data_IF_226468090966
#
_entry.id   IF_226468090966
#
_cell.length_a   1.000
_cell.length_b   1.000
_cell.length_c   1.000
_cell.angle_alpha   90.00
_cell.angle_beta   90.00
_cell.angle_gamma   90.00
#
_symmetry.space_group_name_H-M   'P 1'
#
loop_
_entity.id
_entity.type
_entity.pdbx_description
1 polymer ?
#
# COMPACT_ATOMS: atom_id res chain seq x y z
N UNK A 1 9.90 -16.29 24.15
CA UNK A 1 8.66 -15.64 24.54
C UNK A 1 7.90 -14.47 23.27
N UNK A 2 9.11 -13.44 22.58
CA UNK A 2 9.34 -12.85 21.92
C UNK A 2 8.96 -13.09 20.72
N UNK A 3 9.22 -14.72 20.09
CA UNK A 3 8.70 -14.96 18.94
C UNK A 3 7.42 -15.19 18.50
N UNK A 4 6.67 -15.48 19.33
CA UNK A 4 5.20 -15.96 19.57
C UNK A 4 4.13 -14.01 19.54
N UNK A 5 4.79 -13.40 20.34
CA UNK A 5 4.30 -11.90 20.23
C UNK A 5 3.85 -11.69 18.22
N UNK A 6 5.10 -11.17 17.92
CA UNK A 6 5.61 -11.47 15.94
C UNK A 6 4.26 -12.26 15.28
N UNK A 7 3.63 -13.18 15.42
CA UNK A 7 2.60 -13.73 14.58
C UNK A 7 1.70 -13.34 14.82
N UNK A 8 0.69 -12.27 16.45
CA UNK A 8 0.05 -12.11 16.71
C UNK A 8 0.02 -10.36 16.12
N UNK A 9 1.25 -10.00 15.80
CA UNK A 9 1.51 -8.40 15.26
C UNK A 9 1.08 -8.76 13.44
N UNK A 10 1.61 -9.83 12.76
CA UNK A 10 1.61 -9.58 11.93
C UNK A 10 -0.14 -9.96 11.29
N UNK A 11 -0.74 -10.73 12.00
CA UNK A 11 -1.88 -11.24 11.91
C UNK A 11 -3.07 -10.06 12.09
N UNK A 12 -2.49 -9.12 13.08
CA UNK A 12 -3.41 -7.84 13.61
C UNK A 12 -2.84 -6.75 12.33
N UNK A 13 -2.15 -6.94 11.80
CA UNK A 13 -2.11 -6.24 10.62
C UNK A 13 -3.03 -6.29 9.21
N UNK A 14 -2.53 -7.73 8.87
CA UNK A 14 -3.32 -7.96 7.88
C UNK A 14 -4.95 -8.18 7.81
N UNK A 15 -5.72 -7.94 9.18
CA UNK A 15 -6.83 -7.82 9.36
C UNK A 15 -7.30 -5.98 9.40
N UNK A 16 -6.21 -5.42 9.67
CA UNK A 16 -6.68 -4.10 9.44
C UNK A 16 -6.57 -3.46 8.18
N UNK A 17 -5.73 -4.38 7.14
CA UNK A 17 -5.54 -4.21 5.92
C UNK A 17 -7.21 -4.70 5.30
N UNK A 18 -7.46 -5.59 5.47
CA UNK A 18 -8.63 -6.56 5.37
C UNK A 18 -10.25 -5.58 5.63
N UNK A 19 -10.22 -5.12 6.79
CA UNK A 19 -11.21 -3.93 7.03
C UNK A 19 -11.50 -2.92 6.37
N UNK A 20 -10.33 -2.19 5.86
CA UNK A 20 -10.50 -1.12 5.65
C UNK A 20 -11.14 -0.55 3.84
N UNK A 21 -12.13 -0.18 3.57
CA UNK A 21 -12.79 -0.41 2.58
C UNK A 21 -12.93 0.99 2.12
N UNK A 22 -13.31 1.50 0.49
CA UNK A 22 -12.63 2.09 -0.13
C UNK A 22 -12.22 3.32 -0.49
N UNK A 23 -11.26 3.58 0.07
CA UNK A 23 -10.58 4.93 -0.28
C UNK A 23 -8.94 3.94 -1.05
N UNK A 24 -8.72 4.03 -2.33
CA UNK A 24 -7.80 3.81 -2.92
C UNK A 24 -6.35 4.50 -2.17
N UNK A 25 -6.07 5.35 -1.72
CA UNK A 25 -4.78 6.53 -1.07
C UNK A 25 -4.43 5.76 0.25
N UNK A 26 -5.63 5.07 0.86
CA UNK A 26 -5.70 4.50 2.17
C UNK A 26 -4.83 3.77 2.29
N UNK A 27 -5.51 2.81 1.43
CA UNK A 27 -4.57 1.50 0.95
C UNK A 27 -3.30 1.50 0.75
N UNK A 28 -2.78 2.52 -0.43
CA UNK A 28 -1.26 2.71 -0.39
C UNK A 28 -0.54 2.92 1.07
N UNK A 29 -1.61 4.07 1.42
CA UNK A 29 -0.37 4.37 2.80
C UNK A 29 -0.17 3.50 3.71
N UNK A 30 -1.20 2.68 4.24
CA UNK A 30 -1.46 1.73 4.67
C UNK A 30 -0.72 0.24 4.24
N UNK A 31 -0.40 -0.22 3.10
CA UNK A 31 0.65 -0.49 2.42
C UNK A 31 2.13 -0.42 2.66
N UNK A 32 2.44 0.93 2.66
CA UNK A 32 3.76 1.60 3.00
C UNK A 32 4.17 1.30 4.60
N UNK A 33 3.20 1.69 4.95
CA UNK A 33 3.44 1.77 6.49
C UNK A 33 3.65 0.01 7.25
N UNK A 34 2.99 -0.98 6.19
CA UNK A 34 3.20 -2.27 6.77
C UNK A 34 4.90 -2.63 6.01
N UNK A 35 4.99 -2.19 5.29
CA UNK A 35 6.42 -2.54 4.60
C UNK A 35 7.80 -1.81 5.63
N UNK A 36 7.02 -0.85 6.33
CA UNK A 36 8.20 -0.27 7.23
C UNK A 36 8.27 -0.79 8.05
N UNK A 37 7.32 -1.55 8.80
CA UNK A 37 7.34 -2.20 10.12
C UNK A 37 7.61 -3.74 9.81
N UNK A 38 8.11 -3.74 8.66
CA UNK A 38 8.81 -5.41 8.19
C UNK A 38 10.11 -5.07 7.93
N UNK A 39 10.61 -3.89 7.44
CA UNK A 39 11.46 -3.31 7.64
C UNK A 39 12.43 -3.54 9.28
N UNK A 40 11.65 -2.56 9.89
CA UNK A 40 11.85 -2.68 11.13
C UNK A 40 12.04 -3.76 12.09
N UNK A 41 11.17 -5.15 11.54
CA UNK A 41 11.09 -5.96 12.03
C UNK A 41 12.98 -6.97 11.63
N UNK A 42 12.99 -7.11 10.41
CA UNK A 42 14.07 -7.33 9.79
C UNK A 42 15.37 -6.64 9.76
N UNK A 43 15.46 -5.53 10.68
CA UNK A 43 16.46 -4.53 11.31
C UNK A 43 16.74 -5.37 12.75
N UNK A 44 15.45 -5.48 13.65
CA UNK A 44 15.70 -6.06 14.83
C UNK A 44 16.42 -7.66 14.87
N UNK A 45 15.62 -8.43 14.02
CA UNK A 45 15.37 -10.05 14.03
C UNK A 45 16.80 -10.58 13.52
N UNK A 46 17.80 -10.05 11.95
CA UNK A 46 18.27 -10.93 11.61
C UNK A 46 19.70 -10.68 11.72
N UNK A 47 19.79 -9.22 11.92
CA UNK A 47 21.31 -8.67 11.62
C UNK A 47 21.04 -8.49 9.37
N UNK A 48 20.19 -8.91 8.79
CA UNK A 48 20.28 -8.66 7.74
C UNK A 48 20.71 -8.25 6.87
N UNK A 49 21.55 -8.19 6.18
CA UNK A 49 22.62 -7.63 5.39
C UNK A 49 22.01 -6.33 4.54
N UNK A 50 22.43 -5.39 5.24
CA UNK A 50 21.62 -3.77 4.63
C UNK A 50 21.55 -3.62 3.46
N UNK A 51 22.11 -4.39 2.43
CA UNK A 51 21.56 -4.55 0.88
C UNK A 51 20.04 -5.18 0.68
N UNK A 52 20.03 -5.93 1.42
CA UNK A 52 18.17 -6.49 1.67
C UNK A 52 17.47 -5.88 1.79
N UNK A 53 17.51 -4.96 2.65
CA UNK A 53 16.40 -3.84 3.97
C UNK A 53 16.86 -2.53 2.22
N UNK A 54 18.03 -2.42 1.99
CA UNK A 54 17.94 -1.53 0.93
C UNK A 54 16.60 -1.89 -0.33
N UNK A 55 16.90 -3.00 -0.71
CA UNK A 55 15.80 -3.58 -1.88
C UNK A 55 14.82 -3.48 -1.66
N UNK A 56 14.61 -3.93 -0.60
CA UNK A 56 12.87 -3.82 -0.13
C UNK A 56 12.21 -2.39 0.43
N UNK A 57 13.21 -1.24 0.37
CA UNK A 57 12.58 -0.29 0.63
C UNK A 57 12.69 0.63 -0.82
N UNK A 58 13.73 0.61 -1.26
CA UNK A 58 13.65 0.62 -3.11
C UNK A 58 12.34 0.23 -3.47
N UNK A 59 11.88 -1.33 -3.68
CA UNK A 59 10.70 -1.73 -4.40
C UNK A 59 9.82 -1.60 -3.47
N UNK A 60 9.49 -1.05 -2.38
CA UNK A 60 8.40 -0.66 -1.25
C UNK A 60 7.87 0.67 -1.70
N UNK A 61 9.06 2.10 -2.18
CA UNK A 61 8.57 3.15 -3.14
C UNK A 61 8.71 3.02 -3.97
N UNK A 62 8.79 2.04 -4.88
CA UNK A 62 8.82 1.46 -6.84
C UNK A 62 6.95 1.35 -7.07
N UNK A 63 6.87 0.17 -6.04
CA UNK A 63 5.19 -0.19 -5.69
C UNK A 63 4.50 1.14 -5.58
N UNK A 64 4.88 1.75 -4.03
CA UNK A 64 3.47 3.02 -3.89
C UNK A 64 3.57 4.01 -4.97
N UNK A 65 4.90 3.87 -5.67
CA UNK A 65 4.79 5.29 -6.82
C UNK A 65 3.61 4.34 -8.24
N UNK A 66 3.98 3.50 -8.43
CA UNK A 66 3.02 2.51 -9.38
C UNK A 66 1.77 2.51 -9.23
N UNK A 67 1.28 2.25 -7.89
CA UNK A 67 0.04 2.46 -7.03
C UNK A 67 -0.36 3.96 -7.52
N UNK A 68 0.22 5.19 -7.41
CA UNK A 68 -0.35 6.27 -6.91
C UNK A 68 -0.28 6.73 -8.45
N UNK A 69 0.41 6.00 -9.46
CA UNK A 69 0.43 6.70 -11.40
C UNK A 69 -1.05 5.75 -11.40
N UNK A 70 -1.48 4.75 -11.39
CA UNK A 70 -2.65 3.63 -11.28
C UNK A 70 -3.76 4.38 -10.87
N UNK A 71 -4.02 5.18 -9.54
CA UNK A 71 -4.45 5.70 -9.10
C UNK A 71 -5.25 7.21 -9.93
N UNK A 72 -4.71 7.94 -10.24
CA UNK A 72 -4.16 9.25 -11.23
C UNK A 72 -5.19 8.46 -12.11
N UNK A 73 -4.59 7.55 -13.04
CA UNK A 73 -5.08 7.32 -14.39
C UNK A 73 -6.41 6.68 -14.27
N UNK A 74 -6.93 6.20 -13.47
CA UNK A 74 -8.06 5.60 -13.28
C UNK A 74 -9.05 6.34 -12.65
N UNK A 75 -8.77 7.40 -11.90
CA UNK A 75 -9.31 8.77 -11.43
C UNK A 75 -9.48 9.68 -12.96
N UNK A 76 -8.74 9.70 -13.77
CA UNK A 76 -9.09 10.36 -14.94
C UNK A 76 -9.71 10.02 -15.99
N UNK A 77 -10.43 7.97 -15.96
CA UNK A 77 -10.85 7.57 -17.29
C UNK A 77 -12.47 7.61 -16.09
N UNK A 78 -12.37 7.55 -15.22
CA UNK A 78 -13.82 7.84 -14.06
C UNK A 78 -14.52 9.37 -14.65
N UNK A 79 -13.65 10.57 -14.50
CA UNK A 79 -14.10 11.70 -14.64
C UNK A 79 -14.28 12.01 -15.74
N UNK A 80 -13.91 11.57 -16.96
CA UNK A 80 -14.06 11.07 -18.01
C UNK A 80 -15.55 11.04 -18.62
N UNK A 81 -15.54 10.00 -18.02
CA UNK A 81 -17.65 8.92 -18.74
C UNK A 81 -18.46 9.97 -17.98
N UNK A 82 -18.09 10.36 -16.65
CA UNK A 82 -19.01 11.11 -15.97
C UNK A 82 -19.72 12.70 -16.91
N UNK A 83 -18.67 12.96 -17.27
CA UNK A 83 -18.60 14.52 -18.03
C UNK A 83 -19.35 13.92 -19.90
N UNK A 84 -18.44 12.71 -20.49
CA UNK A 84 -19.20 12.37 -21.78
C UNK A 84 -20.99 12.45 -21.42
N UNK A 85 -21.59 11.71 -20.53
CA UNK A 85 -22.92 11.38 -19.90
C UNK A 85 -23.66 12.26 -19.72
N UNK A 86 -23.14 13.36 -19.15
CA UNK A 86 -23.79 14.54 -19.19
C UNK A 86 -23.77 15.91 -20.49
N UNK A 87 -23.09 15.82 -21.45
CA UNK A 87 -23.07 16.24 -22.27
C UNK A 87 -24.21 15.45 -23.88
N UNK A 88 -24.34 14.20 -23.50
CA UNK A 88 -25.19 13.39 -24.51
C UNK A 88 -26.84 13.74 -23.90
N UNK A 89 -26.87 13.85 -22.20
CA UNK A 89 -28.37 14.10 -22.67
C UNK A 89 -28.76 15.59 -21.85
N UNK A 90 -28.04 16.35 -22.74
CA UNK A 90 -28.33 18.27 -22.65
C UNK A 90 -27.99 18.40 -24.28
N UNK A 91 -28.23 17.92 -25.12
CA UNK A 91 -28.16 17.70 -26.77
C UNK A 91 -29.62 16.87 -27.40
#
# INVERSE_FOLDING_TARGET
MVEKSYVYIFFFFFFLLSVMKRDFLKLIIIMEFFYMVLVFFLCFTFFLNFDFMMLIMIFSAGEGVFLLCMMMIFWKFFFFKDKTFFFFFNN
#
